data_IF_767561848674
#
_entry.id   IF_767561848674
#
_cell.length_a   1.000
_cell.length_b   1.000
_cell.length_c   1.000
_cell.angle_alpha   90.00
_cell.angle_beta   90.00
_cell.angle_gamma   90.00
#
_symmetry.space_group_name_H-M   'P 1'
#
loop_
_entity.id
_entity.type
_entity.pdbx_description
1 polymer ?
#
# COMPACT_ATOMS: atom_id res chain seq x y z
N UNK A 1 8.63 77.51 67.74
CA UNK A 1 10.64 77.59 67.78
C UNK A 1 11.23 76.37 68.56
N UNK A 2 10.61 75.18 69.07
CA UNK A 2 11.16 74.09 69.71
C UNK A 2 11.30 73.32 68.54
N UNK A 3 10.28 72.88 67.71
CA UNK A 3 10.54 72.04 66.15
C UNK A 3 11.58 72.88 65.69
N UNK A 4 11.49 73.98 65.25
CA UNK A 4 12.97 74.57 64.30
C UNK A 4 13.96 74.08 64.64
N UNK A 5 14.23 73.72 66.30
CA UNK A 5 15.73 73.74 66.75
C UNK A 5 15.45 72.47 66.76
N UNK A 6 14.60 71.72 67.15
CA UNK A 6 14.75 69.79 67.08
C UNK A 6 15.34 69.93 65.54
N UNK A 7 14.29 70.23 64.16
CA UNK A 7 14.68 69.71 63.00
C UNK A 7 16.35 70.63 62.62
N UNK A 8 16.43 71.44 63.51
CA UNK A 8 18.28 72.00 63.26
C UNK A 8 19.29 70.81 63.74
N UNK A 9 18.94 70.76 64.72
CA UNK A 9 19.67 69.38 64.86
C UNK A 9 19.51 68.03 64.65
N UNK A 10 18.42 67.88 63.97
CA UNK A 10 18.33 66.74 63.14
C UNK A 10 18.86 66.53 61.89
N UNK A 11 19.11 68.13 61.13
CA UNK A 11 20.02 68.34 60.07
C UNK A 11 21.21 68.64 60.31
N UNK A 12 21.84 68.25 61.41
CA UNK A 12 23.44 68.39 61.70
C UNK A 12 23.81 67.11 62.29
N UNK A 13 22.87 66.58 62.70
CA UNK A 13 23.13 64.55 63.13
C UNK A 13 23.23 63.65 61.71
N UNK A 14 22.40 64.21 60.33
CA UNK A 14 22.35 63.52 59.38
C UNK A 14 23.58 63.28 58.78
N UNK A 15 24.73 64.32 58.24
CA UNK A 15 26.00 64.51 57.75
C UNK A 15 26.46 63.05 58.80
N UNK A 16 26.52 63.09 60.10
CA UNK A 16 27.72 63.05 60.81
C UNK A 16 27.53 60.82 61.12
N UNK A 17 25.85 60.98 61.47
CA UNK A 17 25.43 59.26 60.74
C UNK A 17 25.93 58.76 59.66
N UNK A 18 25.67 59.90 58.32
CA UNK A 18 25.95 59.27 56.73
C UNK A 18 27.49 59.19 56.58
N UNK A 19 28.07 59.67 57.31
CA UNK A 19 29.49 59.72 57.28
C UNK A 19 30.51 58.65 58.41
N UNK A 20 29.32 58.03 58.93
CA UNK A 20 30.04 57.18 59.71
C UNK A 20 29.33 55.59 59.36
N UNK A 21 28.58 55.84 58.37
CA UNK A 21 27.93 54.59 57.87
C UNK A 21 28.18 54.42 56.49
N UNK A 22 29.05 55.42 55.77
CA UNK A 22 30.03 55.19 53.99
C UNK A 22 30.75 54.05 54.58
N UNK A 23 31.84 54.08 55.56
CA UNK A 23 32.83 53.09 55.28
C UNK A 23 32.67 51.53 55.83
N UNK A 24 31.19 51.79 56.26
CA UNK A 24 30.56 50.52 56.26
C UNK A 24 29.87 49.76 55.11
N UNK A 25 29.38 50.55 54.65
CA UNK A 25 28.10 50.57 53.13
C UNK A 25 29.48 50.03 52.35
N UNK A 26 30.63 50.87 52.36
CA UNK A 26 31.67 50.57 51.44
C UNK A 26 32.46 49.36 51.42
N UNK A 27 32.46 48.79 52.72
CA UNK A 27 33.35 47.18 52.74
C UNK A 27 32.03 46.19 52.75
N UNK A 28 30.46 46.48 53.06
CA UNK A 28 29.49 45.52 52.94
C UNK A 28 29.09 45.55 51.53
N UNK A 29 29.60 46.68 50.30
CA UNK A 29 29.29 46.60 49.31
C UNK A 29 29.83 45.57 48.22
N UNK A 30 31.21 45.49 48.71
CA UNK A 30 32.26 44.86 48.26
C UNK A 30 32.24 43.17 48.50
N UNK A 31 32.13 43.05 49.90
CA UNK A 31 31.57 41.50 50.09
C UNK A 31 30.62 41.06 49.63
N UNK A 32 29.09 41.81 49.30
CA UNK A 32 27.92 41.38 49.00
C UNK A 32 28.11 41.18 46.86
N UNK A 33 29.01 41.95 46.61
CA UNK A 33 29.56 42.14 45.05
C UNK A 33 29.89 40.71 45.00
N UNK A 34 31.38 40.49 45.45
CA UNK A 34 32.02 38.89 45.57
C UNK A 34 30.89 37.48 45.58
N UNK A 35 29.87 38.35 46.67
CA UNK A 35 29.01 36.67 47.07
C UNK A 35 27.87 36.87 45.73
N UNK A 36 27.68 37.97 44.93
CA UNK A 36 26.91 37.44 43.95
C UNK A 36 27.18 37.28 42.62
N UNK A 37 28.81 37.74 42.52
CA UNK A 37 29.36 37.48 41.35
C UNK A 37 29.94 35.65 41.92
N UNK A 38 30.20 35.47 43.03
CA UNK A 38 30.24 33.82 42.89
C UNK A 38 29.16 32.78 42.83
N UNK A 39 27.95 33.20 43.49
CA UNK A 39 26.30 32.65 43.14
C UNK A 39 26.05 32.70 41.38
N UNK A 40 26.83 34.05 40.79
CA UNK A 40 26.12 33.94 39.37
C UNK A 40 26.70 32.52 38.77
N UNK A 41 28.04 32.29 39.47
CA UNK A 41 29.13 31.57 38.49
C UNK A 41 28.62 29.96 39.05
N UNK A 42 27.97 30.10 40.35
CA UNK A 42 27.46 28.57 40.91
C UNK A 42 26.20 28.39 39.80
N UNK A 43 25.33 29.63 39.57
CA UNK A 43 24.08 28.87 39.27
C UNK A 43 24.35 28.57 37.43
N UNK A 44 25.46 29.43 36.94
CA UNK A 44 25.97 29.16 35.27
C UNK A 44 26.47 27.33 35.53
N UNK A 45 26.97 26.95 36.57
CA UNK A 45 27.18 25.62 36.67
C UNK A 45 26.06 24.18 36.89
N UNK A 46 25.37 25.14 37.91
CA UNK A 46 23.86 24.30 38.19
C UNK A 46 23.14 24.41 36.68
N UNK A 47 23.29 25.18 36.13
CA UNK A 47 22.94 25.62 34.99
C UNK A 47 23.51 23.99 33.97
N UNK A 48 24.59 24.31 34.22
CA UNK A 48 25.41 22.55 33.00
C UNK A 48 24.78 21.66 34.00
N UNK A 49 24.94 21.24 34.90
CA UNK A 49 24.15 20.11 35.63
C UNK A 49 22.80 19.68 35.63
N UNK A 50 22.26 20.89 35.57
CA UNK A 50 20.59 20.59 35.00
C UNK A 50 20.47 19.34 33.92
N UNK A 51 21.13 20.14 32.24
CA UNK A 51 21.72 19.95 31.31
C UNK A 51 22.06 18.21 31.44
N UNK A 52 22.27 17.60 32.59
CA UNK A 52 22.93 16.54 32.77
C UNK A 52 22.47 15.28 33.60
N UNK A 53 21.11 15.72 33.39
CA UNK A 53 20.51 15.03 34.85
C UNK A 53 19.58 13.56 34.06
N UNK A 54 19.02 12.97 34.54
CA UNK A 54 18.79 11.81 34.08
C UNK A 54 17.62 11.97 33.53
N UNK A 55 16.84 12.87 33.75
CA UNK A 55 15.60 12.92 33.02
C UNK A 55 15.36 13.88 31.82
N UNK A 56 16.56 13.71 31.06
CA UNK A 56 16.78 14.37 29.74
C UNK A 56 17.05 12.55 28.72
N UNK A 57 17.91 11.46 29.69
CA UNK A 57 18.06 10.50 28.68
C UNK A 57 16.65 9.47 28.59
N UNK A 58 17.12 8.87 27.86
CA UNK A 58 16.14 7.96 27.50
C UNK A 58 15.90 6.35 27.95
N UNK A 59 16.67 6.08 29.19
CA UNK A 59 16.80 5.31 29.97
C UNK A 59 15.31 5.06 30.59
N UNK A 60 15.18 6.34 31.40
CA UNK A 60 13.69 6.25 32.23
C UNK A 60 12.14 6.12 31.86
N UNK A 61 11.80 5.49 32.25
CA UNK A 61 9.95 5.05 32.71
C UNK A 61 9.46 6.60 32.67
N UNK A 62 8.42 7.10 32.30
CA UNK A 62 7.81 8.29 32.53
C UNK A 62 7.55 8.61 33.46
N UNK A 63 7.12 7.49 34.56
CA UNK A 63 7.29 7.20 36.26
C UNK A 63 8.41 7.79 36.61
N UNK A 64 9.60 7.25 36.35
CA UNK A 64 10.56 7.87 36.90
C UNK A 64 11.61 9.02 36.58
N UNK A 65 10.70 9.37 35.54
CA UNK A 65 11.34 11.02 34.94
C UNK A 65 10.44 11.95 35.19
N UNK A 66 9.31 11.66 36.26
CA UNK A 66 8.28 12.74 36.86
C UNK A 66 9.08 12.49 38.35
N UNK A 67 9.42 11.57 38.74
CA UNK A 67 9.97 11.79 40.30
C UNK A 67 11.09 12.47 40.28
N UNK A 68 12.16 12.24 39.32
CA UNK A 68 12.91 12.97 39.10
C UNK A 68 12.91 14.40 38.87
N UNK A 69 11.96 14.86 37.44
CA UNK A 69 11.40 16.09 37.67
C UNK A 69 11.04 16.97 38.78
N UNK A 70 10.34 16.02 40.08
CA UNK A 70 9.87 16.51 40.96
C UNK A 70 10.86 16.76 41.75
N UNK A 71 11.94 16.43 42.03
CA UNK A 71 12.78 16.20 42.93
C UNK A 71 13.80 17.12 42.20
N UNK A 72 13.66 17.95 40.81
CA UNK A 72 14.24 18.65 40.21
C UNK A 72 13.03 20.09 40.55
N UNK A 73 11.86 20.29 40.79
CA UNK A 73 10.92 21.29 40.73
C UNK A 73 11.74 21.48 42.35
N UNK A 74 11.74 20.34 43.38
CA UNK A 74 11.98 21.02 44.66
C UNK A 74 13.31 21.91 44.57
N UNK A 75 14.69 21.30 44.13
CA UNK A 75 15.68 22.33 44.32
C UNK A 75 15.62 23.29 43.36
N UNK A 76 14.90 23.92 42.38
CA UNK A 76 14.54 24.77 41.75
C UNK A 76 13.86 26.20 42.71
N UNK A 77 12.72 25.13 43.38
CA UNK A 77 12.22 26.28 44.25
C UNK A 77 13.34 26.97 45.21
N UNK A 78 13.88 26.11 46.04
CA UNK A 78 14.87 26.21 47.06
C UNK A 78 15.89 27.54 46.50
N UNK A 79 16.37 27.39 45.35
CA UNK A 79 17.46 28.44 44.48
C UNK A 79 16.59 29.29 44.06
N UNK A 80 14.99 29.53 43.67
CA UNK A 80 14.14 30.77 43.50
C UNK A 80 14.61 31.64 45.19
N UNK A 81 14.23 30.69 46.50
CA UNK A 81 14.17 31.38 47.54
C UNK A 81 15.73 32.29 48.23
N UNK A 82 16.32 31.68 47.67
CA UNK A 82 17.64 32.12 47.54
C UNK A 82 18.12 33.19 46.69
N UNK A 83 17.70 32.91 45.65
CA UNK A 83 17.69 34.53 44.68
C UNK A 83 17.34 35.20 44.71
N UNK A 84 15.41 35.23 45.43
CA UNK A 84 14.98 36.23 46.14
C UNK A 84 15.59 36.95 46.93
N UNK A 85 16.14 36.79 48.19
CA UNK A 85 17.25 37.19 49.25
C UNK A 85 18.11 37.77 48.63
N UNK A 86 18.75 37.44 47.58
CA UNK A 86 20.10 38.14 47.17
C UNK A 86 19.37 38.91 46.67
N UNK A 87 18.68 39.26 45.36
CA UNK A 87 17.63 40.01 44.83
C UNK A 87 17.59 40.99 45.27
N UNK A 88 16.88 41.11 46.59
CA UNK A 88 16.69 42.07 48.12
C UNK A 88 17.63 42.69 48.52
N UNK A 89 18.82 42.27 48.26
CA UNK A 89 19.77 42.34 48.70
C UNK A 89 21.03 43.44 47.67
N UNK A 90 20.37 43.05 46.85
CA UNK A 90 21.43 43.97 45.45
C UNK A 90 19.74 45.51 45.63
N UNK A 91 19.16 45.38 45.77
CA UNK A 91 18.27 46.33 45.67
C UNK A 91 18.68 47.03 46.54
N UNK A 92 18.92 47.30 48.19
CA UNK A 92 18.82 47.63 49.09
C UNK A 92 20.82 48.41 48.88
N UNK A 93 21.71 47.74 48.03
CA UNK A 93 23.11 48.29 47.94
C UNK A 93 22.92 48.92 46.84
N UNK A 94 21.93 49.15 45.53
CA UNK A 94 22.01 49.35 44.16
C UNK A 94 22.70 48.84 43.79
N UNK A 95 22.99 47.55 42.92
CA UNK A 95 23.58 47.00 41.80
C UNK A 95 22.61 46.02 41.32
N UNK A 96 21.65 45.87 40.73
CA UNK A 96 20.51 45.29 40.36
C UNK A 96 20.76 44.28 38.89
N UNK A 97 22.03 44.62 38.52
CA UNK A 97 22.59 44.36 37.10
C UNK A 97 23.24 42.60 37.79
N UNK A 98 24.23 42.72 39.04
CA UNK A 98 24.70 41.66 38.99
C UNK A 98 23.66 40.00 39.13
N UNK A 99 22.67 40.38 39.58
CA UNK A 99 21.68 39.53 39.98
C UNK A 99 21.33 38.83 38.55
N UNK A 100 21.01 40.14 37.39
CA UNK A 100 20.51 39.51 35.73
C UNK A 100 20.83 37.85 35.79
N UNK A 101 22.39 37.68 35.62
CA UNK A 101 23.00 36.64 35.01
C UNK A 101 22.04 35.14 35.47
N UNK A 102 22.25 35.55 36.87
CA UNK A 102 21.48 34.19 37.98
C UNK A 102 20.05 33.86 37.55
N UNK A 103 19.58 35.36 37.59
CA UNK A 103 17.76 35.37 37.00
C UNK A 103 17.54 34.46 35.90
N UNK A 104 18.77 35.10 34.84
CA UNK A 104 18.31 34.50 33.51
C UNK A 104 18.52 32.88 33.40
N UNK A 105 19.43 32.32 34.28
CA UNK A 105 19.93 31.27 34.44
C UNK A 105 19.02 30.14 35.59
N UNK A 106 18.27 30.99 36.07
CA UNK A 106 16.94 30.53 36.80
C UNK A 106 15.70 30.45 35.80
N UNK A 107 15.63 31.48 35.03
CA UNK A 107 14.21 31.31 34.39
C UNK A 107 14.53 30.33 33.05
N UNK A 108 15.90 30.21 32.91
CA UNK A 108 16.04 28.75 31.97
C UNK A 108 16.02 27.58 32.24
N UNK A 109 16.21 27.58 33.48
CA UNK A 109 16.19 26.31 33.84
C UNK A 109 14.66 26.17 34.53
N UNK A 110 13.65 27.23 35.05
CA UNK A 110 12.40 26.72 34.93
C UNK A 110 11.87 26.33 33.52
N UNK A 111 12.11 26.99 32.88
CA UNK A 111 11.78 26.76 31.25
C UNK A 111 11.89 25.61 30.45
N UNK A 112 13.21 25.21 30.85
CA UNK A 112 13.63 23.88 30.70
C UNK A 112 12.87 22.48 31.74
N UNK A 113 12.85 22.99 32.21
CA UNK A 113 11.44 21.99 33.53
C UNK A 113 10.59 21.96 32.70
N UNK A 114 9.51 22.87 32.67
CA UNK A 114 8.08 22.85 32.07
C UNK A 114 8.07 22.04 30.93
N UNK A 115 9.18 22.54 29.59
CA UNK A 115 9.09 21.79 28.38
C UNK A 115 9.63 20.46 28.33
N UNK A 116 10.37 20.36 29.84
CA UNK A 116 10.39 18.38 29.72
C UNK A 116 9.44 17.96 30.35
N UNK A 117 8.54 18.24 31.20
CA UNK A 117 7.14 17.83 31.76
C UNK A 117 6.13 17.96 30.31
N UNK A 118 6.56 18.60 29.63
CA UNK A 118 5.45 18.68 28.55
C UNK A 118 5.80 17.45 27.64
N UNK A 119 7.23 17.45 27.42
CA UNK A 119 7.99 16.22 26.59
C UNK A 119 7.65 15.14 27.41
N UNK A 120 7.44 14.85 28.75
CA UNK A 120 7.11 13.51 29.11
C UNK A 120 5.94 13.28 29.01
N UNK A 121 4.83 13.99 29.09
CA UNK A 121 3.66 14.29 28.60
C UNK A 121 2.90 13.13 27.32
N UNK A 122 3.97 14.63 26.83
CA UNK A 122 3.41 13.84 25.10
C UNK A 122 4.40 12.40 24.78
N UNK A 123 5.34 12.15 25.62
CA UNK A 123 6.02 10.69 24.96
C UNK A 123 5.13 9.65 25.87
N UNK A 124 4.56 10.21 26.85
CA UNK A 124 3.44 9.04 27.87
C UNK A 124 1.85 9.00 27.10
N UNK A 125 1.50 9.77 26.59
CA UNK A 125 0.37 9.54 25.52
C UNK A 125 0.90 8.58 23.79
N UNK A 126 1.94 9.00 23.50
CA UNK A 126 2.63 8.10 22.74
C UNK A 126 2.86 6.61 22.74
N UNK A 127 3.16 6.71 24.32
CA UNK A 127 3.27 5.09 24.77
C UNK A 127 1.92 4.53 24.96
N UNK A 128 1.33 4.88 25.44
CA UNK A 128 -0.26 4.87 25.87
C UNK A 128 -0.87 4.11 24.81
N UNK A 129 -1.33 5.29 23.20
CA UNK A 129 -1.47 4.98 21.98
C UNK A 129 -1.25 3.79 21.75
N UNK A 130 0.31 3.28 21.66
CA UNK A 130 1.20 2.26 21.19
C UNK A 130 0.54 1.21 21.73
N UNK A 131 0.47 1.35 23.23
CA UNK A 131 -0.25 -0.06 24.53
C UNK A 131 -1.44 -0.15 23.90
N UNK A 132 -2.59 0.50 23.50
CA UNK A 132 -3.56 -0.04 22.69
C UNK A 132 -3.74 -0.30 21.87
N UNK A 133 -3.44 0.60 20.82
CA UNK A 133 -3.25 -0.09 19.72
C UNK A 133 -2.78 -1.59 19.40
N UNK A 134 -1.89 -2.02 20.41
CA UNK A 134 -1.51 -3.52 20.44
C UNK A 134 -2.62 -4.73 21.30
N UNK A 135 -3.68 -3.75 21.44
CA UNK A 135 -4.22 -4.78 22.09
C UNK A 135 -6.18 -4.67 20.73
N UNK A 136 -5.95 -4.08 20.10
CA UNK A 136 -6.49 -4.27 18.60
C UNK A 136 -6.90 -5.47 17.96
N UNK A 137 -7.73 -5.98 17.74
CA UNK A 137 -7.92 -7.03 17.24
C UNK A 137 -7.46 -6.76 15.70
N UNK A 138 -6.68 -7.89 15.18
CA UNK A 138 -6.20 -7.56 13.75
C UNK A 138 -7.69 -7.30 12.47
N UNK A 139 -8.57 -7.96 12.91
CA UNK A 139 -9.75 -8.76 12.12
C UNK A 139 -10.76 -7.06 12.21
N UNK A 140 -10.63 -6.32 13.26
CA UNK A 140 -11.84 -5.27 13.46
C UNK A 140 -11.05 -3.97 13.26
N UNK A 141 -9.82 -3.50 12.99
CA UNK A 141 -8.71 -2.51 12.62
C UNK A 141 -9.32 -1.53 11.72
N UNK A 142 -9.65 -0.46 11.86
CA UNK A 142 -9.55 0.67 11.26
C UNK A 142 -8.37 1.46 10.79
N UNK A 143 -7.87 0.77 9.43
CA UNK A 143 -6.47 1.29 9.07
C UNK A 143 -6.28 3.00 8.95
N UNK A 144 -7.62 3.28 8.05
CA UNK A 144 -7.50 5.12 7.90
C UNK A 144 -7.41 5.51 9.00
N UNK A 145 -8.37 5.47 10.34
CA UNK A 145 -8.25 6.02 11.78
C UNK A 145 -6.85 6.01 12.29
N UNK A 146 -6.25 5.03 12.09
CA UNK A 146 -4.80 4.61 12.68
C UNK A 146 -3.94 4.96 12.05
N UNK A 147 -4.00 5.65 10.96
CA UNK A 147 -3.45 6.58 10.28
C UNK A 147 -3.08 7.92 10.83
N UNK A 148 -4.32 8.33 10.82
CA UNK A 148 -4.54 9.69 11.18
C UNK A 148 -4.53 9.90 12.56
N UNK A 149 -4.37 9.29 13.30
CA UNK A 149 -4.18 8.92 15.15
C UNK A 149 -2.77 9.05 15.00
N UNK A 150 -1.94 8.34 14.29
CA UNK A 150 -0.18 8.12 14.32
C UNK A 150 -0.01 9.72 13.52
N UNK A 151 -0.50 9.68 12.80
CA UNK A 151 -0.10 11.59 12.25
C UNK A 151 -0.11 12.41 13.31
N UNK A 152 -1.54 12.72 13.94
CA UNK A 152 -1.35 13.67 14.81
C UNK A 152 -0.31 12.95 16.32
N UNK A 153 -0.03 12.28 16.85
CA UNK A 153 0.84 11.83 17.18
C UNK A 153 2.28 11.87 16.94
N UNK A 154 2.87 12.46 15.60
CA UNK A 154 4.22 13.44 14.95
C UNK A 154 3.60 14.12 15.31
N UNK A 155 2.64 14.61 14.69
CA UNK A 155 2.76 16.08 15.04
C UNK A 155 2.64 16.92 16.63
N UNK A 156 1.49 15.98 17.51
CA UNK A 156 2.12 16.29 18.91
C UNK A 156 3.56 16.29 19.59
N UNK A 157 4.56 15.44 18.86
CA UNK A 157 5.84 15.40 19.57
C UNK A 157 6.61 16.43 18.61
N UNK A 158 6.79 16.64 17.46
CA UNK A 158 6.89 17.91 16.73
C UNK A 158 6.74 19.42 17.32
N UNK A 159 5.48 19.55 17.41
CA UNK A 159 5.02 20.57 18.65
C UNK A 159 5.78 21.09 19.29
N UNK A 160 6.57 20.24 19.88
CA UNK A 160 7.44 21.19 21.62
C UNK A 160 8.81 21.35 20.94
N UNK A 161 8.31 22.40 21.70
CA UNK A 161 9.74 23.56 21.91
C UNK A 161 11.35 22.99 21.23
N UNK A 162 11.82 23.84 20.48
CA UNK A 162 13.32 23.72 20.19
C UNK A 162 13.95 23.15 21.20
N UNK A 163 14.03 23.94 22.38
CA UNK A 163 14.91 23.21 23.42
C UNK A 163 14.82 21.95 24.19
N UNK A 164 13.93 21.56 23.40
CA UNK A 164 13.75 19.86 24.23
C UNK A 164 14.53 18.62 23.30
N UNK A 165 14.84 19.41 21.99
CA UNK A 165 14.51 18.46 20.68
C UNK A 165 16.46 17.98 20.87
N UNK A 166 17.28 18.17 21.35
CA UNK A 166 18.77 17.62 21.65
C UNK A 166 18.51 16.56 22.60
N UNK A 167 17.77 16.63 23.54
CA UNK A 167 17.67 15.37 24.34
C UNK A 167 17.51 13.79 23.60
N UNK A 168 18.22 13.03 24.01
CA UNK A 168 17.79 11.40 23.69
C UNK A 168 16.28 11.32 23.90
N UNK A 169 15.71 11.60 25.08
CA UNK A 169 14.21 11.09 25.64
C UNK A 169 13.58 11.42 24.24
N UNK A 170 13.84 12.91 23.97
CA UNK A 170 12.91 13.54 22.36
C UNK A 170 13.36 12.93 21.26
N UNK A 171 14.19 12.45 21.15
CA UNK A 171 14.80 11.70 20.29
C UNK A 171 14.39 10.22 19.98
N UNK A 172 14.63 9.57 21.15
CA UNK A 172 13.53 8.06 21.51
C UNK A 172 11.80 8.38 20.91
N UNK A 173 11.44 9.19 21.58
CA UNK A 173 10.17 9.80 21.47
C UNK A 173 9.64 9.94 19.42
N UNK A 174 10.52 10.91 19.41
CA UNK A 174 10.46 11.12 17.58
C UNK A 174 10.47 10.21 17.27
N UNK A 175 11.39 9.06 17.39
CA UNK A 175 11.96 7.78 16.67
C UNK A 175 10.43 7.07 16.53
N UNK A 176 10.66 6.65 17.66
CA UNK A 176 9.16 5.63 18.01
C UNK A 176 7.56 6.22 17.31
N UNK A 177 7.40 7.48 17.48
CA UNK A 177 6.24 8.22 17.00
C UNK A 177 6.62 8.09 15.12
N UNK A 178 7.66 8.22 14.49
CA UNK A 178 8.16 7.97 13.42
C UNK A 178 8.20 6.56 12.83
N UNK A 179 8.77 5.43 13.46
CA UNK A 179 8.39 4.27 13.11
C UNK A 179 7.31 3.47 13.43
N UNK A 180 6.50 3.87 14.16
CA UNK A 180 4.52 3.82 14.33
C UNK A 180 4.24 3.82 13.03
N UNK A 181 4.35 5.81 12.83
CA UNK A 181 3.56 5.75 11.41
C UNK A 181 4.21 4.97 10.18
N UNK A 182 5.58 4.90 9.81
CA UNK A 182 5.90 4.23 8.79
C UNK A 182 5.46 2.64 8.68
N UNK A 183 4.67 2.27 10.11
CA UNK A 183 4.60 0.58 9.72
C UNK A 183 3.17 0.44 9.35
N UNK A 184 2.23 1.35 10.05
CA UNK A 184 0.81 1.62 9.58
C UNK A 184 0.61 1.13 7.77
N UNK A 185 1.23 2.13 7.29
CA UNK A 185 1.08 2.22 5.12
C UNK A 185 1.33 0.06 4.87
N UNK A 186 2.82 -0.54 5.92
CA UNK A 186 2.95 -2.04 5.76
C UNK A 186 1.90 -3.11 6.42
N UNK A 187 1.23 -2.24 7.49
CA UNK A 187 0.08 -3.40 7.91
C UNK A 187 -1.11 -3.30 6.80
N UNK A 188 -1.23 -2.09 6.44
CA UNK A 188 -2.63 -1.59 5.48
C UNK A 188 -2.24 -2.77 4.12
N UNK A 189 -0.84 -2.57 3.77
CA UNK A 189 -1.12 -3.51 2.55
C UNK A 189 -0.89 -5.03 3.25
N UNK A 190 -0.63 -5.60 4.27
CA UNK A 190 -0.82 -6.85 4.80
C UNK A 190 -1.82 -7.05 5.02
N UNK A 191 -2.93 -6.38 5.62
CA UNK A 191 -4.50 -6.18 5.82
C UNK A 191 -5.16 -6.67 4.09
N UNK A 192 -5.08 -6.60 3.37
CA UNK A 192 -5.29 -6.35 2.04
C UNK A 192 -5.53 -8.23 2.11
N UNK A 193 -6.62 -8.39 1.43
CA UNK A 193 -6.88 -9.82 1.16
C UNK A 193 -6.55 -10.46 0.03
N UNK A 194 -4.98 -9.86 -0.32
CA UNK A 194 -4.18 -10.83 -1.20
C UNK A 194 -3.61 -11.61 -1.36
N UNK A 195 -2.74 -11.37 0.26
CA UNK A 195 -2.06 -12.22 0.79
C UNK A 195 -2.59 -13.88 0.83
N UNK A 196 -1.74 -14.47 0.62
CA UNK A 196 -1.65 -16.23 0.96
C UNK A 196 -0.91 -17.08 1.18
N UNK A 197 -1.05 -18.18 1.75
CA UNK A 197 -0.16 -19.16 3.35
C UNK A 197 1.70 -18.52 2.88
N UNK A 198 1.84 -18.28 1.44
CA UNK A 198 3.18 -18.65 1.01
C UNK A 198 3.62 -17.43 1.36
N UNK A 199 2.91 -16.11 0.90
CA UNK A 199 3.09 -14.89 0.97
C UNK A 199 3.74 -14.68 2.22
N UNK A 200 2.92 -15.39 3.47
CA UNK A 200 3.07 -14.78 4.97
C UNK A 200 4.68 -16.20 5.30
N UNK A 201 4.77 -17.46 4.25
CA UNK A 201 5.89 -18.32 4.78
C UNK A 201 7.10 -17.31 4.07
N UNK A 202 6.95 -16.19 3.49
CA UNK A 202 8.04 -15.18 2.45
C UNK A 202 8.35 -14.40 3.37
N UNK A 203 7.45 -13.90 4.29
CA UNK A 203 7.34 -12.33 4.78
C UNK A 203 8.14 -13.25 6.55
N UNK A 204 7.97 -14.43 7.09
CA UNK A 204 8.59 -15.12 8.10
C UNK A 204 10.27 -15.28 7.90
N UNK A 205 10.71 -15.66 6.00
CA UNK A 205 12.17 -15.80 5.67
C UNK A 205 12.61 -14.28 5.75
N UNK A 206 11.74 -13.43 5.64
CA UNK A 206 12.54 -12.14 5.39
C UNK A 206 12.65 -11.45 6.82
N UNK A 207 11.79 -11.55 7.18
CA UNK A 207 11.42 -10.69 8.73
C UNK A 207 12.85 -11.41 10.07
N UNK A 208 13.15 -13.34 9.10
CA UNK A 208 13.65 -13.93 10.48
C UNK A 208 12.71 -14.28 11.98
N UNK A 209 11.43 -13.86 12.05
CA UNK A 209 10.69 -14.17 13.12
C UNK A 209 9.80 -14.73 12.60
N UNK A 210 9.88 -15.66 13.82
CA UNK A 210 8.54 -16.67 13.60
C UNK A 210 7.63 -15.91 13.90
N UNK A 211 6.15 -15.88 13.43
CA UNK A 211 5.09 -15.73 13.94
C UNK A 211 4.05 -16.82 13.60
N UNK A 212 2.70 -15.74 13.94
CA UNK A 212 1.36 -16.90 13.74
C UNK A 212 0.63 -16.28 12.69
N UNK A 213 0.77 -16.06 11.21
CA UNK A 213 0.02 -15.76 9.97
C UNK A 213 -1.62 -14.98 10.41
N UNK A 214 -2.18 -13.99 9.94
CA UNK A 214 -3.75 -13.82 10.71
C UNK A 214 -4.60 -14.70 9.62
N UNK A 215 -4.01 -15.57 9.09
CA UNK A 215 -5.13 -16.98 8.44
C UNK A 215 -5.45 -18.27 9.79
N UNK A 216 -4.40 -17.83 10.30
CA UNK A 216 -4.43 -19.13 11.47
C UNK A 216 -5.03 -18.75 12.56
N UNK A 217 -4.89 -17.70 13.33
CA UNK A 217 -5.45 -17.12 14.67
C UNK A 217 -6.27 -15.74 14.43
N UNK A 218 -7.53 -16.34 14.26
CA UNK A 218 -9.10 -15.44 14.46
C UNK A 218 -8.80 -14.21 15.29
N UNK A 219 -8.04 -14.24 16.38
CA UNK A 219 -7.81 -13.61 18.00
C UNK A 219 -6.66 -12.78 17.63
N UNK A 220 -5.61 -12.64 16.60
CA UNK A 220 -4.54 -11.97 16.29
C UNK A 220 -4.58 -10.68 16.65
N UNK A 221 -3.72 -10.25 17.54
CA UNK A 221 -3.76 -8.79 18.15
C UNK A 221 -2.59 -8.08 17.34
N UNK A 222 -2.76 -6.80 16.96
CA UNK A 222 -2.15 -5.99 16.18
C UNK A 222 -0.52 -5.93 16.99
N UNK A 223 -0.41 -5.87 18.39
CA UNK A 223 0.81 -6.64 19.16
C UNK A 223 1.84 -7.35 18.20
N UNK A 224 1.11 -8.47 17.69
CA UNK A 224 1.68 -9.59 17.41
C UNK A 224 2.17 -9.68 15.43
N UNK A 225 1.68 -8.23 15.09
CA UNK A 225 2.52 -8.07 13.98
C UNK A 225 3.36 -6.28 14.23
N UNK A 226 2.91 -5.83 15.16
CA UNK A 226 4.06 -4.95 15.51
C UNK A 226 5.64 -5.72 15.89
N UNK A 227 5.34 -6.33 16.51
CA UNK A 227 6.76 -7.38 16.93
C UNK A 227 7.61 -7.71 15.91
N UNK A 228 6.98 -7.32 15.09
CA UNK A 228 7.49 -7.99 13.58
C UNK A 228 8.86 -6.74 13.15
N UNK A 229 8.26 -5.83 14.06
CA UNK A 229 9.72 -4.04 13.67
C UNK A 229 9.44 -4.08 11.92
N UNK A 230 7.70 -4.40 11.38
CA UNK A 230 8.28 -4.12 9.74
C UNK A 230 9.05 -2.98 8.80
N UNK A 231 8.88 -1.98 9.93
CA UNK A 231 9.76 -0.50 9.34
C UNK A 231 11.41 -0.75 9.09
N UNK A 232 11.74 -2.04 9.66
CA UNK A 232 13.36 -2.00 9.36
C UNK A 232 13.27 -2.95 7.97
N UNK A 233 12.31 -3.28 7.14
CA UNK A 233 12.08 -4.57 6.20
C UNK A 233 11.20 -3.71 5.22
N UNK A 234 11.19 -2.58 4.90
CA UNK A 234 10.16 -1.83 4.45
C UNK A 234 10.28 -2.30 3.21
N UNK A 235 11.17 -2.47 2.05
CA UNK A 235 11.18 -2.86 1.08
C UNK A 235 10.95 -4.04 0.49
N UNK A 236 11.21 -5.34 1.27
CA UNK A 236 11.17 -6.68 1.45
C UNK A 236 9.55 -6.79 1.55
N UNK A 237 9.04 -6.41 2.30
CA UNK A 237 7.42 -6.59 2.87
C UNK A 237 6.32 -5.74 1.62
N UNK A 238 7.06 -4.57 0.84
CA UNK A 238 6.51 -3.59 0.07
C UNK A 238 6.54 -4.95 -1.37
N UNK A 239 7.73 -5.13 -1.93
CA UNK A 239 8.01 -6.27 -2.85
C UNK A 239 6.97 -7.63 -2.77
N UNK A 240 6.99 -8.29 -1.57
CA UNK A 240 6.15 -9.37 -1.12
C UNK A 240 4.60 -8.91 -1.26
N UNK A 241 4.09 -7.80 -1.06
CA UNK A 241 2.74 -7.29 -0.81
C UNK A 241 2.55 -6.96 -2.55
N UNK A 242 3.46 -6.70 -3.33
CA UNK A 242 3.24 -6.33 -4.84
C UNK A 242 3.26 -7.43 -5.31
N UNK A 243 4.00 -8.40 -5.11
CA UNK A 243 3.83 -9.81 -5.86
C UNK A 243 2.33 -10.28 -5.35
N UNK A 244 1.97 -10.04 -3.97
CA UNK A 244 0.58 -10.84 -3.61
C UNK A 244 -0.62 -10.16 -4.42
N UNK A 245 -0.31 -8.98 -4.56
CA UNK A 245 -1.76 -8.20 -5.39
C UNK A 245 -1.54 -8.82 -7.01
N UNK A 246 -0.52 -8.37 -7.02
CA UNK A 246 -0.31 -8.78 -8.25
C UNK A 246 -0.64 -10.47 -9.47
N UNK A 247 -0.48 -11.04 -8.27
CA UNK A 247 -1.65 -12.75 -7.90
C UNK A 247 -2.56 -12.95 -8.00
N UNK A 248 -3.19 -12.02 -6.80
CA UNK A 248 -4.54 -12.01 -6.83
C UNK A 248 -5.14 -11.01 -8.13
N UNK A 249 -4.36 -10.55 -8.83
CA UNK A 249 -5.35 -9.98 -10.63
C UNK A 249 -5.68 -10.96 -11.08
N UNK A 250 -4.18 -11.95 -11.16
CA UNK A 250 -4.14 -12.84 -12.16
C UNK A 250 -5.59 -13.92 -11.58
N UNK A 251 -5.68 -14.56 -10.96
CA UNK A 251 -6.33 -15.42 -9.86
C UNK A 251 -7.55 -15.14 -10.26
N UNK A 252 -8.05 -13.24 -10.44
CA UNK A 252 -9.54 -12.54 -10.39
C UNK A 252 -9.77 -12.94 -11.78
N UNK A 253 -8.77 -12.22 -12.77
CA UNK A 253 -9.33 -12.44 -13.93
C UNK A 253 -9.17 -14.27 -15.09
N UNK A 254 -8.63 -15.32 -14.25
CA UNK A 254 -8.63 -16.74 -14.19
C UNK A 254 -9.77 -16.82 -14.16
N UNK A 255 -10.56 -16.05 -12.98
CA UNK A 255 -11.63 -16.98 -12.40
C UNK A 255 -12.89 -16.17 -13.28
N UNK A 256 -12.78 -14.84 -13.67
CA UNK A 256 -13.51 -13.97 -14.51
C UNK A 256 -13.63 -14.59 -15.75
N UNK A 257 -12.44 -15.01 -16.45
CA UNK A 257 -12.64 -15.91 -18.42
C UNK A 257 -13.01 -17.34 -17.58
N UNK A 258 -13.17 -18.05 -16.71
CA UNK A 258 -13.82 -19.07 -16.57
C UNK A 258 -15.16 -19.23 -16.34
N UNK A 259 -15.84 -17.61 -15.70
CA UNK A 259 -16.98 -17.14 -15.52
C UNK A 259 -17.71 -17.11 -17.00
N UNK A 260 -17.00 -16.31 -17.67
CA UNK A 260 -17.77 -15.45 -18.74
C UNK A 260 -17.65 -16.81 -19.76
N UNK A 261 -16.82 -17.72 -20.26
CA UNK A 261 -16.69 -18.91 -21.01
C UNK A 261 -17.56 -20.14 -20.41
N UNK A 262 -18.09 -20.11 -19.54
CA UNK A 262 -18.86 -21.15 -19.35
C UNK A 262 -20.50 -20.68 -19.76
N UNK A 263 -20.18 -19.65 -20.04
CA UNK A 263 -21.69 -18.54 -20.65
C UNK A 263 -21.88 -18.69 -21.84
N UNK A 264 -20.61 -18.57 -22.88
CA UNK A 264 -20.59 -18.79 -24.02
C UNK A 264 -21.22 -19.70 -24.31
N UNK A 265 -22.83 -19.47 -25.56
CA UNK A 265 -23.22 -20.41 -26.48
C UNK A 265 -23.19 -19.96 -27.95
N UNK A 266 -23.19 -21.08 -28.73
CA UNK A 266 -23.39 -21.02 -30.03
C UNK A 266 -24.40 -20.47 -30.42
N UNK A 267 -24.84 -19.50 -31.75
CA UNK A 267 -25.63 -19.02 -32.32
C UNK A 267 -26.02 -19.92 -33.45
N UNK A 268 -27.54 -20.67 -33.71
CA UNK A 268 -27.73 -20.63 -34.75
C UNK A 268 -28.67 -20.56 -35.95
N UNK A 269 -28.39 -20.60 -37.26
CA UNK A 269 -29.57 -20.08 -38.26
C UNK A 269 -29.72 -21.60 -39.05
N UNK A 270 -30.62 -22.03 -39.69
CA UNK A 270 -31.53 -23.08 -40.28
C UNK A 270 -30.35 -22.86 -41.79
N UNK A 271 -29.85 -23.63 -42.08
CA UNK A 271 -29.72 -23.68 -44.03
C UNK A 271 -30.78 -23.98 -44.36
N UNK A 272 -31.30 -23.10 -45.50
CA UNK A 272 -32.45 -22.94 -46.08
C UNK A 272 -34.22 -23.62 -45.50
N UNK A 273 -34.44 -24.38 -46.14
CA UNK A 273 -35.38 -25.44 -45.81
C UNK A 273 -34.87 -26.58 -45.28
N UNK A 274 -33.59 -26.58 -44.86
CA UNK A 274 -33.10 -28.06 -44.36
C UNK A 274 -32.58 -28.35 -42.36
N UNK A 275 -32.47 -29.12 -41.95
CA UNK A 275 -32.67 -29.18 -40.41
C UNK A 275 -31.14 -29.45 -40.27
N UNK A 276 -30.03 -28.63 -40.76
CA UNK A 276 -28.45 -28.25 -40.63
C UNK A 276 -28.53 -26.87 -39.48
N UNK A 277 -27.97 -26.94 -38.76
CA UNK A 277 -27.59 -25.95 -37.82
C UNK A 277 -26.19 -24.63 -38.13
N UNK A 278 -26.91 -23.80 -39.28
CA UNK A 278 -25.49 -23.05 -39.39
C UNK A 278 -24.80 -22.01 -38.05
N UNK A 279 -23.80 -22.43 -37.22
CA UNK A 279 -23.00 -22.17 -36.33
C UNK A 279 -22.66 -20.26 -36.68
N UNK A 280 -23.14 -19.78 -35.79
CA UNK A 280 -22.57 -18.20 -35.60
C UNK A 280 -22.49 -18.10 -34.14
N UNK A 281 -21.07 -17.14 -33.84
CA UNK A 281 -20.70 -16.19 -32.45
C UNK A 281 -21.33 -14.68 -32.67
N UNK A 282 -21.55 -14.41 -31.83
CA UNK A 282 -21.99 -12.95 -31.87
C UNK A 282 -20.63 -12.22 -31.74
N UNK A 283 -20.86 -11.05 -32.26
CA UNK A 283 -19.54 -10.27 -32.53
C UNK A 283 -19.10 -9.89 -31.31
N UNK A 284 -19.78 -9.27 -30.42
CA UNK A 284 -19.55 -9.71 -28.79
C UNK A 284 -18.31 -10.09 -28.54
N UNK A 285 -18.64 -11.74 -28.78
CA UNK A 285 -18.12 -12.65 -27.83
C UNK A 285 -16.59 -12.84 -28.55
N UNK A 286 -16.86 -12.64 -30.05
CA UNK A 286 -15.69 -12.48 -30.63
C UNK A 286 -14.66 -11.68 -30.32
N UNK A 287 -15.25 -10.38 -30.00
CA UNK A 287 -14.40 -9.61 -29.90
C UNK A 287 -13.67 -9.29 -28.00
N UNK A 288 -15.02 -10.35 -27.61
CA UNK A 288 -14.54 -10.54 -26.17
C UNK A 288 -13.30 -11.89 -26.12
N UNK A 289 -13.15 -12.33 -27.02
CA UNK A 289 -12.14 -13.47 -27.70
C UNK A 289 -10.44 -13.33 -27.98
N UNK A 290 -10.55 -12.22 -28.38
CA UNK A 290 -9.67 -11.32 -29.14
C UNK A 290 -9.29 -10.21 -27.97
N UNK A 291 -9.95 -9.50 -27.23
CA UNK A 291 -9.44 -9.35 -25.99
C UNK A 291 -8.93 -10.47 -24.81
N UNK A 292 -9.70 -11.36 -24.58
CA UNK A 292 -9.07 -12.47 -23.53
C UNK A 292 -7.78 -13.50 -23.99
N UNK A 293 -7.62 -13.43 -25.29
CA UNK A 293 -6.39 -14.21 -25.64
C UNK A 293 -5.17 -12.74 -25.41
N UNK A 294 -5.46 -11.58 -25.96
CA UNK A 294 -4.18 -10.63 -25.41
C UNK A 294 -4.29 -10.58 -24.07
N UNK A 295 -5.28 -10.51 -23.44
CA UNK A 295 -5.17 -10.88 -22.09
C UNK A 295 -4.80 -12.15 -21.39
N UNK A 296 -4.31 -13.05 -21.71
CA UNK A 296 -3.95 -14.04 -21.31
C UNK A 296 -2.52 -14.55 -21.57
N UNK A 297 -2.66 -13.72 -22.96
CA UNK A 297 -0.42 -13.86 -23.31
C UNK A 297 0.38 -12.39 -22.32
N UNK A 298 -0.46 -11.46 -22.19
CA UNK A 298 -0.01 -10.85 -20.87
C UNK A 298 0.46 -11.16 -19.43
N UNK A 299 -0.81 -12.47 -19.06
CA UNK A 299 -0.32 -12.64 -18.03
C UNK A 299 0.85 -13.78 -18.13
N UNK A 300 0.66 -14.31 -19.13
CA UNK A 300 1.68 -15.54 -19.33
C UNK A 300 3.04 -14.63 -19.31
N UNK A 301 3.22 -13.57 -19.80
CA UNK A 301 4.89 -12.43 -20.55
C UNK A 301 4.63 -12.11 -18.73
N UNK A 302 3.99 -12.27 -17.45
CA UNK A 302 4.20 -11.80 -16.37
C UNK A 302 5.64 -12.60 -15.59
N UNK A 303 5.99 -11.83 -14.64
CA UNK A 303 6.79 -12.82 -13.75
C UNK A 303 6.31 -12.94 -12.51
N UNK A 304 5.22 -13.07 -12.68
CA UNK A 304 3.80 -13.14 -11.24
C UNK A 304 3.00 -14.10 -11.55
N UNK A 305 3.72 -15.01 -12.84
CA UNK A 305 2.25 -15.79 -13.30
C UNK A 305 2.72 -17.61 -12.40
N UNK A 306 4.14 -17.19 -11.75
CA UNK A 306 4.60 -19.03 -11.60
C UNK A 306 3.84 -19.71 -10.84
N UNK A 307 2.48 -19.56 -9.87
CA UNK A 307 1.47 -20.40 -9.55
C UNK A 307 0.04 -20.81 -10.31
N UNK A 308 0.26 -19.77 -11.41
CA UNK A 308 -1.06 -20.14 -12.54
C UNK A 308 -0.28 -20.43 -13.83
N UNK A 309 0.27 -20.80 -13.86
CA UNK A 309 1.24 -21.03 -15.45
C UNK A 309 0.33 -22.18 -15.79
N UNK A 310 0.16 -23.31 -15.09
CA UNK A 310 -1.06 -24.52 -15.81
C UNK A 310 -2.37 -23.87 -16.35
N UNK A 311 -2.59 -23.09 -15.24
CA UNK A 311 -4.45 -22.73 -15.70
C UNK A 311 -4.58 -21.70 -17.11
N UNK A 312 -3.65 -21.04 -16.58
CA UNK A 312 -3.07 -19.92 -17.70
C UNK A 312 -3.53 -20.29 -19.27
N UNK A 313 -2.30 -21.14 -19.34
CA UNK A 313 -0.90 -21.95 -20.34
C UNK A 313 -2.63 -22.96 -20.72
N UNK A 314 -3.74 -23.34 -19.99
CA UNK A 314 -4.64 -24.00 -20.29
C UNK A 314 -5.66 -23.04 -21.10
N UNK A 315 -5.82 -22.20 -20.37
CA UNK A 315 -6.62 -20.86 -21.28
C UNK A 315 -5.86 -20.54 -22.25
N UNK A 316 -4.71 -20.71 -22.43
CA UNK A 316 -4.27 -20.15 -24.01
C UNK A 316 -4.79 -20.86 -25.23
N UNK A 317 -4.38 -21.66 -24.61
CA UNK A 317 -4.25 -22.94 -25.61
C UNK A 317 -5.92 -22.88 -25.60
N UNK A 318 -7.22 -23.06 -25.26
CA UNK A 318 -8.02 -23.86 -24.87
C UNK A 318 -8.93 -22.03 -26.04
N UNK A 319 -8.49 -20.79 -25.43
CA UNK A 319 -9.17 -19.58 -26.62
C UNK A 319 -7.98 -19.54 -27.51
N UNK A 320 -7.17 -20.24 -28.34
CA UNK A 320 -6.55 -20.01 -29.66
C UNK A 320 -7.52 -21.33 -29.98
N UNK A 321 -7.88 -22.33 -29.75
CA UNK A 321 -8.48 -23.39 -30.19
C UNK A 321 -9.74 -23.06 -31.05
N UNK A 322 -10.43 -22.11 -29.78
CA UNK A 322 -11.94 -21.33 -29.90
C UNK A 322 -11.85 -20.47 -31.44
N UNK A 323 -10.81 -19.38 -31.46
CA UNK A 323 -10.58 -19.08 -32.50
C UNK A 323 -10.45 -19.80 -33.82
N UNK A 324 -9.17 -20.79 -33.43
CA UNK A 324 -8.99 -21.43 -35.24
C UNK A 324 -10.08 -22.35 -35.39
N UNK A 325 -10.90 -22.97 -34.50
CA UNK A 325 -12.13 -23.67 -34.95
C UNK A 325 -13.68 -22.65 -35.56
N UNK A 326 -13.52 -21.42 -34.69
CA UNK A 326 -14.10 -20.70 -35.14
C UNK A 326 -14.55 -20.32 -36.48
N UNK A 327 -13.08 -19.85 -37.28
CA UNK A 327 -12.51 -19.54 -38.09
C UNK A 327 -12.92 -20.61 -39.59
N UNK A 328 -12.51 -22.07 -38.79
CA UNK A 328 -12.61 -23.07 -40.22
C UNK A 328 -13.70 -23.59 -40.10
N UNK A 329 -14.93 -23.78 -39.60
CA UNK A 329 -16.66 -23.58 -39.26
C UNK A 329 -16.98 -22.45 -40.30
N UNK A 330 -16.37 -21.30 -40.51
CA UNK A 330 -17.26 -20.20 -40.69
C UNK A 330 -16.90 -20.55 -42.43
N UNK A 331 -15.45 -21.18 -42.91
CA UNK A 331 -14.72 -21.26 -43.90
C UNK A 331 -15.50 -22.24 -44.33
N UNK A 332 -15.72 -23.35 -44.14
CA UNK A 332 -16.33 -24.70 -44.19
C UNK A 332 -17.87 -24.55 -44.67
N UNK A 333 -18.32 -23.90 -43.51
CA UNK A 333 -19.71 -23.76 -44.05
C UNK A 333 -20.40 -22.74 -45.54
N UNK A 334 -19.40 -21.68 -45.51
CA UNK A 334 -19.23 -21.26 -46.56
C UNK A 334 -19.13 -21.77 -47.88
N UNK A 335 -18.15 -22.42 -48.24
CA UNK A 335 -17.63 -23.44 -49.21
C UNK A 335 -18.72 -24.97 -49.27
N UNK A 336 -19.11 -25.07 -48.65
CA UNK A 336 -20.09 -26.41 -48.25
C UNK A 336 -21.55 -25.46 -48.64
N UNK A 337 -21.82 -24.56 -47.89
CA UNK A 337 -23.42 -23.70 -48.58
C UNK A 337 -22.92 -23.84 -50.35
N UNK A 338 -21.60 -23.30 -50.81
CA UNK A 338 -21.69 -22.82 -51.77
C UNK A 338 -21.79 -24.39 -53.07
N UNK A 339 -21.19 -24.98 -52.90
CA UNK A 339 -20.84 -26.65 -53.03
C UNK A 339 -22.39 -27.55 -53.04
N UNK A 340 -23.16 -27.22 -52.03
CA UNK A 340 -24.34 -28.22 -51.71
C UNK A 340 -25.06 -28.34 -53.22
N UNK A 341 -25.49 -27.04 -53.12
CA UNK A 341 -26.63 -26.70 -54.38
C UNK A 341 -25.77 -27.46 -55.78
N UNK A 342 -24.85 -27.06 -56.27
CA UNK A 342 -24.23 -27.89 -57.27
C UNK A 342 -24.12 -29.26 -57.40
N UNK A 343 -23.22 -29.70 -56.17
CA UNK A 343 -23.04 -31.39 -56.23
C UNK A 343 -24.04 -32.13 -55.74
N UNK A 344 -25.41 -32.25 -55.32
CA UNK A 344 -26.52 -32.38 -54.64
C UNK A 344 -27.55 -31.85 -55.61
N UNK A 345 -27.93 -30.71 -56.16
CA UNK A 345 -29.05 -30.37 -56.45
C UNK A 345 -28.88 -30.27 -58.34
N UNK A 346 -27.77 -30.55 -59.07
CA UNK A 346 -27.62 -30.86 -60.22
C UNK A 346 -27.00 -31.90 -60.77
N UNK A 347 -28.08 -32.31 -61.27
CA UNK A 347 -28.09 -33.84 -62.15
C UNK A 347 -26.61 -34.13 -63.23
N UNK A 348 -26.95 -32.63 -63.61
CA UNK A 348 -25.65 -32.47 -64.28
C UNK A 348 -24.35 -32.67 -64.29
N UNK A 349 -23.76 -32.10 -62.87
CA UNK A 349 -22.92 -32.06 -62.18
C UNK A 349 -22.53 -33.08 -61.88
N UNK A 350 -23.54 -33.79 -61.42
CA UNK A 350 -23.34 -35.67 -61.05
C UNK A 350 -23.09 -36.21 -61.84
N UNK A 351 -23.57 -36.36 -63.19
CA UNK A 351 -23.12 -37.05 -64.65
C UNK A 351 -21.99 -36.81 -64.94
N UNK A 352 -21.59 -35.48 -64.59
CA UNK A 352 -19.86 -35.22 -65.31
C UNK A 352 -19.16 -35.36 -64.79
N UNK A 353 -18.79 -34.96 -63.29
CA UNK A 353 -18.19 -35.03 -62.23
C UNK A 353 -18.28 -36.15 -60.95
N UNK A 354 -18.80 -37.39 -61.78
CA UNK A 354 -19.41 -38.85 -60.69
C UNK A 354 -18.48 -38.93 -59.48
N UNK A 355 -16.89 -38.65 -59.58
CA UNK A 355 -16.10 -39.23 -58.69
C UNK A 355 -15.89 -38.13 -57.24
N UNK A 356 -16.41 -36.46 -57.81
CA UNK A 356 -16.17 -35.74 -57.23
C UNK A 356 -17.60 -35.65 -56.03
N UNK A 357 -18.48 -36.07 -56.87
CA UNK A 357 -20.12 -35.73 -56.81
C UNK A 357 -20.06 -37.48 -55.37
N UNK A 358 -19.24 -37.95 -55.77
CA UNK A 358 -19.16 -39.01 -54.84
C UNK A 358 -18.64 -38.83 -53.10
N UNK A 359 -17.40 -38.04 -53.64
CA UNK A 359 -16.57 -37.49 -52.67
C UNK A 359 -17.13 -36.36 -51.64
N UNK A 360 -18.06 -36.11 -52.40
CA UNK A 360 -19.11 -34.60 -51.87
C UNK A 360 -20.37 -35.24 -50.79
N UNK A 361 -20.84 -36.13 -51.13
CA UNK A 361 -21.64 -36.92 -50.26
C UNK A 361 -21.11 -37.54 -49.06
N UNK A 362 -19.76 -37.99 -48.59
CA UNK A 362 -19.39 -38.03 -48.00
C UNK A 362 -18.81 -36.90 -47.01
N UNK A 363 -18.21 -35.94 -47.80
CA UNK A 363 -18.14 -34.38 -46.96
C UNK A 363 -19.15 -34.19 -46.48
N UNK A 364 -20.51 -33.99 -46.98
CA UNK A 364 -21.53 -33.64 -46.84
C UNK A 364 -22.33 -34.04 -45.32
N UNK A 365 -22.21 -35.26 -45.47
CA UNK A 365 -22.50 -36.28 -44.27
C UNK A 365 -21.35 -35.84 -42.58
N UNK A 366 -20.50 -35.87 -43.28
CA UNK A 366 -19.02 -35.28 -41.97
C UNK A 366 -19.64 -33.95 -41.54
N UNK A 367 -20.03 -32.68 -42.41
CA UNK A 367 -19.83 -31.35 -42.28
C UNK A 367 -21.49 -31.26 -41.62
N UNK A 368 -22.65 -31.79 -41.92
CA UNK A 368 -23.84 -32.10 -41.09
C UNK A 368 -23.52 -32.57 -39.97
N UNK A 369 -22.69 -33.48 -39.69
CA UNK A 369 -22.49 -34.45 -38.62
C UNK A 369 -21.66 -33.41 -37.51
N UNK A 370 -20.51 -32.86 -37.68
CA UNK A 370 -19.37 -32.16 -36.92
C UNK A 370 -20.14 -30.55 -36.44
N UNK A 371 -21.28 -29.91 -37.35
CA UNK A 371 -22.33 -29.00 -37.18
C UNK A 371 -22.90 -28.96 -36.23
N UNK A 372 -23.85 -30.62 -35.98
CA UNK A 372 -25.04 -30.95 -35.47
C UNK A 372 -24.22 -31.01 -33.94
N UNK A 373 -23.19 -31.73 -34.08
CA UNK A 373 -22.53 -31.98 -32.73
C UNK A 373 -21.93 -30.94 -31.61
N UNK A 374 -21.79 -30.26 -32.61
CA UNK A 374 -21.27 -28.97 -32.25
C UNK A 374 -22.52 -27.93 -31.57
N UNK A 375 -23.56 -28.17 -32.43
CA UNK A 375 -24.93 -27.53 -32.03
C UNK A 375 -25.53 -27.89 -30.89
N UNK A 376 -25.43 -29.65 -30.37
CA UNK A 376 -25.72 -30.47 -29.11
C UNK A 376 -25.16 -29.66 -27.78
N UNK A 377 -23.03 -30.01 -27.90
CA UNK A 377 -23.03 -29.46 -27.00
C UNK A 377 -23.15 -27.67 -26.15
N UNK A 378 -23.56 -26.95 -27.37
CA UNK A 378 -23.95 -25.54 -27.00
C UNK A 378 -22.38 -24.77 -26.77
N UNK A 379 -22.12 -25.20 -25.74
CA UNK A 379 -21.22 -24.37 -24.92
C UNK A 379 -19.91 -24.31 -26.01
N UNK A 380 -19.62 -22.62 -26.65
CA UNK A 380 -17.90 -22.89 -27.51
C UNK A 380 -16.60 -23.08 -26.86
N UNK A 381 -17.13 -22.66 -25.88
CA UNK A 381 -15.24 -23.50 -25.55
C UNK A 381 -15.53 -24.56 -25.01
N UNK A 382 -16.44 -25.63 -24.82
CA UNK A 382 -16.55 -27.43 -24.81
C UNK A 382 -16.47 -28.04 -26.18
N UNK A 383 -17.31 -26.97 -27.46
CA UNK A 383 -16.89 -27.64 -28.49
C UNK A 383 -16.29 -27.56 -28.94
N UNK A 384 -15.27 -26.05 -29.35
CA UNK A 384 -14.55 -26.32 -29.77
C UNK A 384 -12.96 -26.97 -29.18
N UNK A 385 -12.87 -27.26 -28.02
CA UNK A 385 -11.93 -27.86 -27.41
C UNK A 385 -11.74 -29.25 -27.69
N UNK A 386 -12.72 -30.09 -28.18
CA UNK A 386 -12.60 -31.19 -28.23
C UNK A 386 -11.20 -31.96 -28.78
N UNK A 387 -11.60 -33.16 -28.35
CA UNK A 387 -9.66 -33.93 -29.04
C UNK A 387 -9.90 -34.37 -30.46
N UNK A 388 -8.89 -33.35 -31.35
CA UNK A 388 -9.01 -33.68 -32.57
C UNK A 388 -10.00 -33.37 -33.20
N UNK A 389 -10.66 -32.02 -33.15
CA UNK A 389 -11.08 -31.56 -33.95
C UNK A 389 -11.04 -30.70 -34.59
N UNK A 390 -9.64 -29.93 -34.47
CA UNK A 390 -9.14 -29.28 -35.91
C UNK A 390 -8.51 -29.78 -36.69
N UNK A 391 -8.07 -31.12 -36.42
CA UNK A 391 -7.74 -31.66 -37.67
C UNK A 391 -8.37 -32.63 -38.40
N UNK A 392 -9.75 -32.85 -37.70
CA UNK A 392 -10.71 -32.94 -38.37
C UNK A 392 -11.71 -31.88 -39.36
N UNK A 393 -11.73 -31.20 -39.02
CA UNK A 393 -12.20 -29.40 -40.19
C UNK A 393 -11.20 -29.57 -40.61
N UNK A 394 -9.96 -29.49 -40.51
CA UNK A 394 -8.89 -28.65 -41.73
C UNK A 394 -8.92 -29.95 -42.76
N UNK A 395 -9.38 -31.44 -42.69
CA UNK A 395 -9.01 -32.38 -43.29
C UNK A 395 -10.72 -32.43 -43.94
N UNK A 396 -11.95 -31.87 -43.48
CA UNK A 396 -12.94 -31.27 -44.23
C UNK A 396 -12.86 -30.39 -45.14
N UNK A 397 -12.20 -29.10 -44.81
CA UNK A 397 -12.03 -27.94 -46.14
C UNK A 397 -10.81 -28.09 -46.86
N UNK A 398 -9.86 -29.16 -46.85
CA UNK A 398 -9.33 -29.53 -47.35
C UNK A 398 -9.80 -30.26 -49.15
N UNK A 399 -10.65 -30.97 -48.64
CA UNK A 399 -11.44 -32.24 -49.47
C UNK A 399 -12.73 -31.32 -49.96
N UNK A 400 -13.29 -30.07 -49.20
CA UNK A 400 -14.42 -29.15 -49.96
C UNK A 400 -13.45 -28.20 -50.94
N UNK A 401 -12.03 -27.88 -51.01
CA UNK A 401 -11.38 -27.24 -51.93
C UNK A 401 -10.91 -28.12 -52.65
N UNK A 402 -10.38 -29.48 -52.87
CA UNK A 402 -10.70 -30.11 -54.15
C UNK A 402 -11.75 -30.32 -54.55
N UNK A 403 -12.86 -30.42 -54.37
CA UNK A 403 -14.49 -30.61 -55.17
C UNK A 403 -14.68 -29.09 -55.90
N UNK A 404 -14.01 -27.89 -55.04
CA UNK A 404 -14.48 -26.48 -55.58
C UNK A 404 -13.55 -26.22 -56.76
N UNK A 405 -12.64 -26.88 -56.52
CA UNK A 405 -11.05 -26.84 -57.69
C UNK A 405 -11.41 -27.55 -59.11
N UNK A 406 -11.83 -28.66 -58.87
CA UNK A 406 -12.37 -29.88 -60.01
C UNK A 406 -13.53 -29.06 -60.54
N UNK A 407 -14.84 -28.72 -59.62
CA UNK A 407 -15.68 -27.82 -60.05
C UNK A 407 -15.42 -26.62 -60.70
N UNK A 408 -14.74 -25.51 -60.71
CA UNK A 408 -13.95 -24.45 -61.24
C UNK A 408 -13.41 -24.82 -62.70
N UNK A 409 -12.47 -25.81 -62.45
CA UNK A 409 -12.09 -26.30 -63.63
C UNK A 409 -12.99 -27.05 -65.00
N UNK A 410 -14.20 -28.03 -64.47
CA UNK A 410 -15.42 -27.91 -65.30
C UNK A 410 -16.19 -26.63 -65.61
N UNK A 411 -16.42 -25.99 -64.58
CA UNK A 411 -17.22 -24.56 -65.14
C UNK A 411 -16.33 -23.83 -66.51
N UNK A 412 -15.23 -23.68 -66.29
CA UNK A 412 -14.32 -22.82 -67.31
C UNK A 412 -13.99 -23.70 -68.42
N UNK A 413 -14.07 -25.17 -68.24
CA UNK A 413 -14.07 -25.72 -69.50
C UNK A 413 -15.71 -25.48 -70.19
N UNK A 414 -16.59 -25.47 -69.86
CA UNK A 414 -17.65 -24.73 -70.41
C UNK A 414 -17.88 -23.91 -70.85
N UNK A 415 -17.72 -22.82 -70.02
CA UNK A 415 -17.64 -21.46 -70.59
C UNK A 415 -16.76 -21.28 -71.79
N UNK A 416 -15.49 -21.93 -72.02
CA UNK A 416 -14.89 -21.81 -73.58
C UNK A 416 -15.63 -22.57 -74.72
N UNK A 417 -16.78 -23.57 -73.97
CA UNK A 417 -17.59 -24.11 -75.34
C UNK A 417 -18.88 -23.04 -75.54
N UNK A 418 -19.34 -22.28 -74.77
CA UNK A 418 -20.24 -20.94 -74.91
C UNK A 418 -19.94 -19.28 -74.33
N UNK A 419 -19.62 -18.90 -75.59
CA UNK A 419 -18.79 -17.61 -75.51
C UNK A 419 -19.74 -16.34 -74.82
N UNK A 420 -20.93 -16.45 -74.57
CA UNK A 420 -22.18 -16.03 -73.51
C UNK A 420 -21.68 -15.91 -72.26
N UNK A 421 -20.80 -16.86 -71.61
CA UNK A 421 -20.42 -17.01 -69.72
C UNK A 421 -19.28 -16.21 -70.06
N UNK A 422 -18.51 -15.38 -70.90
CA UNK A 422 -17.77 -14.43 -70.50
C UNK A 422 -18.28 -12.80 -69.77
N UNK A 423 -18.84 -13.02 -69.79
CA UNK A 423 -20.22 -11.67 -69.56
C UNK A 423 -21.07 -11.56 -68.75
N UNK A 424 -21.45 -12.53 -67.96
CA UNK A 424 -22.23 -12.51 -66.79
C UNK A 424 -21.39 -12.98 -65.34
#
# INVERSE_FOLDING_TARGET
DNASSLWADVIKQVPVCVNSIVPLVKTWTGIIEEQIDTYSKEMAQKLKDFKTRAFWKDDLTPVDARKAMADATKFLKTEQDMLVNKTNLCRTFDFPHLVKAATECCAEMNEDLAECEKMWTVTENLQRFVAESKQVLWAEMDMNEMDEQSKNQVKAVKALNKCVRWCPAYKAADKLSKDFLNTIPLITLLAAKCMRERHWEALKQATKKDFVPPYADKELLMGGILALELHEFTADVEDICDQAQKELKIETTVKQLNERWVGIEWLMELYKDTDVPLLKMAEEDFEALEADQLTVQGMLASRFVKQFVEEVTKWQKSLANVADVFILIGEIQRTWSYLEPLFIGSEEVKRELPEDAKRFQGIDTNVKHELKTAWEIKNINESCNQDKLLSRLEHVLEQLEICKKSLSDFLDGRRRQFPRYYFT
#
